data_IF_989067410404
#
_entry.id   IF_989067410404
#
_cell.length_a   1.000
_cell.length_b   1.000
_cell.length_c   1.000
_cell.angle_alpha   90.00
_cell.angle_beta   90.00
_cell.angle_gamma   90.00
#
_symmetry.space_group_name_H-M   'P 1'
#
loop_
_entity.id
_entity.type
_entity.pdbx_description
1 polymer ?
#
# COMPACT_ATOMS: atom_id res chain seq x y z
N UNK A 1 27.62 21.62 -25.97
CA UNK A 1 27.15 20.42 -25.95
C UNK A 1 25.73 19.56 -25.40
N UNK A 2 24.94 19.28 -26.33
CA UNK A 2 23.33 19.33 -26.34
C UNK A 2 23.09 17.87 -25.27
N UNK A 3 22.73 18.43 -24.13
CA UNK A 3 22.37 17.12 -23.23
C UNK A 3 20.81 16.38 -23.93
N UNK A 4 21.18 15.13 -24.25
CA UNK A 4 19.84 14.90 -24.85
C UNK A 4 19.28 13.68 -23.62
N UNK A 5 18.32 14.63 -23.41
CA UNK A 5 17.21 13.81 -22.52
C UNK A 5 16.55 13.01 -23.34
N UNK A 6 16.70 11.50 -22.95
CA UNK A 6 15.99 10.75 -23.88
C UNK A 6 14.52 10.25 -23.35
N UNK A 7 13.78 9.52 -24.43
CA UNK A 7 12.35 10.05 -24.23
C UNK A 7 11.85 8.94 -22.54
N UNK A 8 11.22 10.15 -21.75
CA UNK A 8 10.52 10.17 -20.54
C UNK A 8 9.70 8.64 -20.91
N UNK A 9 9.90 7.34 -20.47
CA UNK A 9 9.53 5.45 -20.53
C UNK A 9 8.13 6.86 -19.79
N UNK A 10 7.12 6.41 -20.83
CA UNK A 10 5.26 6.44 -20.21
C UNK A 10 5.79 5.27 -19.42
N UNK A 11 5.53 6.14 -18.08
CA UNK A 11 5.10 4.81 -16.73
C UNK A 11 3.95 4.58 -17.22
N UNK A 12 3.32 3.66 -17.36
CA UNK A 12 2.01 2.97 -17.55
C UNK A 12 1.66 3.12 -16.18
N UNK A 13 2.01 3.81 -15.11
CA UNK A 13 1.53 4.39 -14.01
C UNK A 13 1.42 5.43 -13.47
N UNK A 14 0.78 6.07 -12.67
CA UNK A 14 0.70 7.25 -12.31
C UNK A 14 1.12 7.44 -10.97
N UNK A 15 1.50 8.74 -10.56
CA UNK A 15 2.28 9.01 -8.96
C UNK A 15 1.68 8.89 -8.34
N UNK A 16 1.88 8.88 -7.44
CA UNK A 16 1.30 8.72 -5.95
C UNK A 16 0.89 10.40 -5.32
N UNK A 17 -0.23 10.05 -5.03
CA UNK A 17 -0.78 11.43 -4.47
C UNK A 17 -1.11 11.44 -2.65
N UNK A 18 -1.19 12.69 -2.62
CA UNK A 18 -2.06 13.20 -0.99
C UNK A 18 -3.25 12.16 -0.92
N UNK A 19 -3.86 12.21 -1.45
CA UNK A 19 -4.94 11.59 -1.19
C UNK A 19 -5.08 10.31 -1.34
N UNK A 20 -4.24 9.64 -2.11
CA UNK A 20 -3.62 7.99 -1.65
C UNK A 20 -3.69 7.65 -0.60
N UNK A 21 -2.15 8.57 0.19
CA UNK A 21 -1.97 9.04 1.33
C UNK A 21 -3.01 8.65 2.78
N UNK A 22 -4.22 9.62 2.28
CA UNK A 22 -5.48 10.19 3.24
C UNK A 22 -6.10 9.15 2.82
N UNK A 23 -6.30 8.17 2.10
CA UNK A 23 -7.17 7.18 2.02
C UNK A 23 -6.21 6.15 3.12
N UNK A 24 -5.45 5.61 3.06
CA UNK A 24 -4.95 4.77 4.03
C UNK A 24 -5.14 5.28 5.38
N UNK A 25 -4.85 6.62 5.56
CA UNK A 25 -5.30 6.83 6.93
C UNK A 25 -6.65 7.04 7.27
N UNK A 26 -7.63 7.44 6.61
CA UNK A 26 -8.92 7.26 6.82
C UNK A 26 -9.39 5.95 6.61
N UNK A 27 -9.03 4.81 6.10
CA UNK A 27 -8.98 3.34 6.25
C UNK A 27 -8.74 3.01 8.01
N UNK A 28 -7.45 3.40 8.14
CA UNK A 28 -6.71 2.95 9.35
C UNK A 28 -7.34 3.92 10.59
N UNK A 29 -7.81 4.59 10.46
CA UNK A 29 -8.58 5.26 11.50
C UNK A 29 -10.00 4.89 11.70
N UNK A 30 -10.44 4.37 10.35
CA UNK A 30 -11.97 3.48 10.96
C UNK A 30 -11.89 2.21 10.95
N UNK A 31 -10.90 1.44 11.13
CA UNK A 31 -10.64 -0.33 11.23
C UNK A 31 -10.18 -0.76 12.60
N UNK A 32 -10.44 -1.28 12.92
CA UNK A 32 -9.20 -2.10 14.12
C UNK A 32 -8.14 -2.68 13.93
N UNK A 33 -7.12 -2.65 14.43
CA UNK A 33 -5.74 -3.66 14.29
C UNK A 33 -5.45 -3.64 13.04
N UNK A 34 -5.10 -2.31 12.66
CA UNK A 34 -4.55 -1.67 11.21
C UNK A 34 -3.43 -2.42 11.48
N UNK A 35 -2.58 -2.97 10.29
CA UNK A 35 -1.40 -3.22 9.93
C UNK A 35 -0.91 -2.75 8.32
N UNK A 36 -0.05 -1.59 8.50
CA UNK A 36 1.00 -1.03 7.35
C UNK A 36 1.48 -2.33 6.29
N UNK A 37 1.54 -2.73 4.90
CA UNK A 37 2.41 -3.68 4.81
C UNK A 37 3.17 -2.82 3.16
N UNK A 38 4.54 -2.50 2.95
CA UNK A 38 5.24 -1.88 2.27
C UNK A 38 5.42 -2.51 1.46
N UNK A 39 4.77 -2.46 0.05
CA UNK A 39 5.28 -3.44 -1.50
C UNK A 39 6.75 -2.41 -2.13
N UNK A 40 7.45 -2.79 -2.19
CA UNK A 40 8.90 -2.22 -3.00
C UNK A 40 8.04 -1.73 -4.02
N UNK A 41 9.15 -0.76 -5.10
CA UNK A 41 8.92 0.11 -6.35
C UNK A 41 9.49 -1.15 -7.42
N UNK A 42 8.44 -1.26 -8.86
CA UNK A 42 9.08 -2.62 -9.17
C UNK A 42 9.06 -1.84 -10.55
N UNK A 43 9.60 -2.40 -11.83
CA UNK A 43 9.18 -2.09 -12.88
C UNK A 43 8.55 -1.59 -13.32
N UNK A 44 7.02 -1.65 -13.35
CA UNK A 44 6.13 -1.73 -13.62
C UNK A 44 4.66 -0.89 -12.90
N UNK A 45 5.39 -0.09 -11.60
CA UNK A 45 4.60 -0.10 -10.72
C UNK A 45 5.66 0.23 -9.36
N UNK A 46 5.28 1.85 -8.96
CA UNK A 46 5.80 2.74 -7.97
C UNK A 46 5.65 2.17 -6.47
N UNK A 47 5.98 2.41 -5.89
CA UNK A 47 6.17 1.80 -4.18
C UNK A 47 4.53 1.99 -3.39
N UNK A 48 4.16 0.83 -3.09
CA UNK A 48 2.19 1.22 -2.58
C UNK A 48 2.74 0.46 -1.33
N UNK A 49 1.81 0.63 -0.60
CA UNK A 49 1.31 0.13 1.07
C UNK A 49 0.20 -0.70 0.59
N UNK A 50 -0.36 -1.51 1.68
CA UNK A 50 -1.26 -2.06 1.75
C UNK A 50 -1.66 -1.60 3.40
N UNK A 51 -2.93 -1.52 3.91
CA UNK A 51 -3.54 -1.28 5.21
C UNK A 51 -4.12 -2.47 5.47
N UNK A 52 -4.21 -3.38 6.24
CA UNK A 52 -4.88 -4.40 6.68
C UNK A 52 -5.58 -4.61 8.00
N UNK A 53 -6.93 -4.50 7.92
CA UNK A 53 -7.47 -4.58 9.61
C UNK A 53 -7.36 -6.00 9.92
N UNK A 54 -7.57 -6.27 11.44
CA UNK A 54 -7.88 -7.17 11.94
C UNK A 54 -8.63 -8.54 12.00
N UNK A 55 -9.37 -8.11 10.93
CA UNK A 55 -10.71 -9.17 10.14
C UNK A 55 -9.90 -9.55 9.12
N UNK A 56 -8.91 -8.89 8.65
CA UNK A 56 -8.63 -9.11 7.12
C UNK A 56 -8.93 -7.78 5.90
N UNK A 57 -9.68 -7.21 6.67
CA UNK A 57 -10.03 -6.17 5.71
C UNK A 57 -9.07 -5.09 4.86
N UNK A 58 -8.62 -5.26 3.87
CA UNK A 58 -7.91 -4.15 2.97
C UNK A 58 -7.76 -3.36 1.70
N UNK A 59 -7.07 -2.12 1.81
CA UNK A 59 -6.95 -1.26 0.97
C UNK A 59 -5.61 -1.14 0.50
N UNK A 60 -5.13 -0.84 -0.59
CA UNK A 60 -4.06 -0.32 -1.45
C UNK A 60 -4.03 0.40 -2.07
N UNK A 61 -2.44 1.53 -2.03
CA UNK A 61 -2.71 2.83 -2.15
C UNK A 61 -1.39 3.01 -2.60
N UNK A 62 -0.68 4.25 -3.91
CA UNK A 62 0.50 4.37 -3.83
C UNK A 62 1.02 5.75 -2.86
N UNK A 63 2.29 5.11 -2.55
CA UNK A 63 2.63 6.26 -1.43
C UNK A 63 4.26 6.88 -1.61
N UNK A 64 4.73 6.68 -3.32
CA UNK A 64 5.96 7.12 -3.61
C UNK A 64 7.06 6.39 -3.22
N UNK A 65 7.40 6.36 -2.04
CA UNK A 65 8.54 5.89 -1.29
C UNK A 65 7.85 4.99 0.29
N UNK A 66 8.56 4.25 0.78
CA UNK A 66 8.77 3.35 2.12
C UNK A 66 8.87 4.29 3.02
N UNK A 67 9.50 5.65 2.76
CA UNK A 67 9.47 6.36 4.22
C UNK A 67 7.98 7.47 4.53
N UNK A 68 7.38 7.53 3.09
CA UNK A 68 5.76 7.71 3.79
C UNK A 68 5.07 7.21 4.74
N UNK A 69 4.98 5.86 4.00
CA UNK A 69 3.94 5.08 4.59
C UNK A 69 4.83 4.38 6.07
N UNK A 70 6.31 4.65 6.39
CA UNK A 70 6.87 4.55 7.82
C UNK A 70 6.81 5.67 8.30
N UNK A 71 6.79 6.97 7.79
CA UNK A 71 6.05 8.26 8.69
C UNK A 71 4.46 8.37 9.27
N UNK A 72 3.68 7.81 8.36
CA UNK A 72 2.08 7.39 8.68
C UNK A 72 2.13 6.51 10.15
N UNK A 73 2.62 5.06 9.96
CA UNK A 73 2.83 4.63 10.51
C UNK A 73 3.21 4.72 11.97
N UNK A 74 4.35 5.09 11.88
CA UNK A 74 4.87 5.96 13.28
C UNK A 74 3.96 6.69 14.25
N UNK A 75 3.33 8.39 13.22
CA UNK A 75 2.09 8.86 13.59
C UNK A 75 1.17 8.67 13.65
N UNK A 76 0.51 7.22 13.24
CA UNK A 76 -0.82 6.95 14.20
C UNK A 76 -0.15 5.49 15.14
N UNK A 77 0.99 5.13 15.57
CA UNK A 77 1.30 4.83 16.30
C UNK A 77 0.82 3.11 16.04
N UNK A 78 0.69 2.65 14.62
CA UNK A 78 0.58 1.47 13.65
C UNK A 78 1.87 0.82 13.38
N UNK A 79 1.97 -1.15 13.20
CA UNK A 79 3.01 -1.34 12.95
C UNK A 79 2.91 -1.03 11.29
N UNK A 80 4.27 -1.47 10.78
CA UNK A 80 4.45 -1.66 9.10
C UNK A 80 5.80 -2.76 9.26
N UNK A 81 5.56 -3.27 8.11
CA UNK A 81 6.25 -4.45 7.70
C UNK A 81 6.66 -4.27 6.09
N UNK A 82 7.88 -4.62 5.79
CA UNK A 82 7.74 -5.19 4.10
C UNK A 82 7.09 -6.34 3.69
N UNK A 83 6.64 -6.55 2.78
CA UNK A 83 5.85 -7.57 2.32
C UNK A 83 6.54 -8.55 1.71
N UNK A 84 8.21 -8.01 1.24
CA UNK A 84 8.85 -9.30 0.82
C UNK A 84 9.67 -9.85 1.80
N UNK A 85 9.82 -9.50 3.56
CA UNK A 85 10.14 -9.94 4.00
C UNK A 85 9.30 -11.38 5.36
N UNK A 86 7.81 -10.03 5.52
CA UNK A 86 6.82 -11.18 6.01
C UNK A 86 6.05 -11.89 5.11
N UNK A 87 5.55 -11.59 4.10
CA UNK A 87 4.52 -11.98 3.66
C UNK A 87 3.09 -10.89 3.46
N UNK A 88 2.21 -11.21 3.21
CA UNK A 88 1.00 -10.80 3.59
C UNK A 88 0.60 -12.09 4.93
N UNK A 89 -0.61 -11.44 5.56
CA UNK A 89 -1.23 -12.15 6.92
C UNK A 89 -2.34 -12.94 6.64
N UNK A 90 -2.12 -14.12 7.02
CA UNK A 90 -3.17 -15.35 7.18
C UNK A 90 -4.99 -14.19 6.96
N UNK A 91 -5.32 -13.69 7.56
CA UNK A 91 -6.20 -12.79 7.31
C UNK A 91 -6.80 -12.31 6.43
N UNK A 92 -5.90 -11.74 5.60
CA UNK A 92 -6.04 -11.15 3.95
C UNK A 92 -6.74 -12.08 3.56
N UNK A 93 -5.95 -13.21 3.12
CA UNK A 93 -6.79 -14.37 2.39
C UNK A 93 -8.08 -15.36 3.11
N UNK A 94 -7.88 -15.12 4.00
CA UNK A 94 -8.97 -15.76 4.84
C UNK A 94 -10.68 -14.82 4.02
N UNK A 95 -10.21 -12.94 4.62
CA UNK A 95 -11.12 -12.28 4.14
C UNK A 95 -11.58 -12.10 2.59
N UNK A 96 -10.38 -12.44 1.58
CA UNK A 96 -10.92 -12.82 0.13
C UNK A 96 -11.42 -14.11 0.36
N UNK A 97 -11.55 -14.53 0.77
CA UNK A 97 -12.39 -15.59 0.40
C UNK A 97 -13.89 -16.08 0.87
N UNK A 98 -14.30 -15.50 2.05
CA UNK A 98 -15.44 -14.47 2.49
C UNK A 98 -15.85 -14.15 1.59
N UNK A 99 -15.41 -13.39 0.81
CA UNK A 99 -16.01 -11.97 -0.24
C UNK A 99 -16.37 -12.93 -1.15
N UNK A 100 -15.74 -13.31 -2.08
CA UNK A 100 -15.68 -14.74 -3.04
C UNK A 100 -17.19 -15.38 -2.97
N UNK A 101 -17.47 -16.00 -1.73
CA UNK A 101 -18.33 -17.20 -1.50
C UNK A 101 -19.38 -15.82 -1.21
N UNK A 102 -19.62 -14.68 -0.77
CA UNK A 102 -21.00 -13.96 -0.31
C UNK A 102 -21.33 -13.53 -2.06
N UNK A 103 -20.13 -13.23 -3.05
CA UNK A 103 -20.18 -12.80 -4.47
C UNK A 103 -21.16 -13.73 -5.29
N UNK A 104 -20.65 -15.05 -4.63
CA UNK A 104 -20.82 -16.13 -5.66
C UNK A 104 -22.45 -16.50 -5.60
#
# INVERSE_FOLDING_TARGET
>A
MRRLRGPKIAKFDREATDADVEALIAFAKSRRGVEFYVEPETFATDTTAMAIADDGEWTRRRVGSPAVIRKVARDLAMPVYDVQLTGYPPRMRAYNERRRRAEG
#
